data_IF_009247831238
#
_entry.id   IF_009247831238
#
_cell.length_a   1.000
_cell.length_b   1.000
_cell.length_c   1.000
_cell.angle_alpha   90.00
_cell.angle_beta   90.00
_cell.angle_gamma   90.00
#
_symmetry.space_group_name_H-M   'P 1'
#
loop_
_entity.id
_entity.type
_entity.pdbx_description
1 polymer ?
#
# COMPACT_ATOMS: atom_id res chain seq x y z
N UNK A 1 -8.27 5.05 6.93
CA UNK A 1 -7.76 4.51 5.53
C UNK A 1 -6.35 5.50 5.45
N UNK A 2 -5.92 6.61 6.57
CA UNK A 2 -5.08 7.27 6.52
C UNK A 2 -3.49 6.34 6.95
N UNK A 3 -3.77 5.24 8.53
CA UNK A 3 -2.63 4.75 8.94
C UNK A 3 -2.03 3.70 7.72
N UNK A 4 -2.99 3.40 6.75
CA UNK A 4 -2.38 2.01 5.83
C UNK A 4 -1.70 2.83 4.78
N UNK A 5 -2.10 4.15 4.08
CA UNK A 5 -1.57 5.36 3.29
C UNK A 5 -0.35 5.63 3.92
N UNK A 6 -0.21 5.75 5.21
CA UNK A 6 0.58 6.27 5.95
C UNK A 6 2.17 5.08 5.82
N UNK A 7 1.86 3.92 6.47
CA UNK A 7 2.10 2.66 6.60
C UNK A 7 2.81 2.62 4.96
N UNK A 8 2.72 2.63 4.00
CA UNK A 8 3.02 2.30 2.12
C UNK A 8 3.61 2.94 2.03
N UNK A 9 3.13 4.82 2.32
CA UNK A 9 4.15 5.66 1.56
C UNK A 9 5.31 5.98 2.70
N UNK A 10 5.97 5.63 3.44
CA UNK A 10 6.93 5.14 4.50
C UNK A 10 7.68 4.13 4.38
N UNK A 11 7.44 3.12 3.52
CA UNK A 11 8.12 1.70 3.30
C UNK A 11 9.34 1.81 2.16
N UNK A 12 10.47 2.13 3.35
CA UNK A 12 11.61 1.88 2.45
C UNK A 12 12.10 1.23 1.19
N UNK A 13 11.54 0.14 1.45
CA UNK A 13 11.73 -1.38 0.63
C UNK A 13 10.64 -0.97 -1.09
N UNK A 14 9.45 -0.55 -0.70
CA UNK A 14 8.13 0.22 -1.35
C UNK A 14 8.91 1.33 -2.67
N UNK A 15 9.47 2.19 -1.70
CA UNK A 15 10.38 3.32 -2.34
C UNK A 15 10.83 3.11 -3.07
N UNK A 16 12.01 2.06 -2.84
CA UNK A 16 13.42 1.85 -3.56
C UNK A 16 12.58 1.03 -4.86
N UNK A 17 11.69 0.59 -4.48
CA UNK A 17 10.67 -0.66 -5.56
C UNK A 17 9.91 0.74 -6.73
N UNK A 18 9.98 1.97 -6.15
CA UNK A 18 8.98 2.69 -6.84
C UNK A 18 9.72 3.32 -7.79
N UNK A 19 11.34 3.69 -7.20
CA UNK A 19 12.15 4.50 -7.70
C UNK A 19 12.73 3.86 -9.25
N UNK A 20 12.66 2.21 -9.43
CA UNK A 20 13.24 1.10 -10.22
C UNK A 20 12.45 0.59 -11.03
N UNK A 21 11.03 0.07 -10.52
CA UNK A 21 9.84 -0.35 -11.37
C UNK A 21 9.34 0.73 -12.56
N UNK A 22 8.48 0.31 -13.06
CA UNK A 22 7.61 0.63 -14.04
C UNK A 22 6.18 1.02 -12.99
N UNK A 23 5.46 1.28 -13.07
CA UNK A 23 3.73 1.77 -11.88
C UNK A 23 3.50 -0.13 -11.92
N UNK A 24 3.78 -0.88 -13.73
CA UNK A 24 2.61 -2.11 -13.44
C UNK A 24 3.56 -3.10 -12.53
N UNK A 25 5.27 -3.20 -12.96
CA UNK A 25 5.98 -4.14 -12.46
C UNK A 25 6.11 -3.58 -10.59
N UNK A 26 5.60 -2.56 -10.18
CA UNK A 26 5.86 -2.00 -8.69
C UNK A 26 4.14 -2.39 -8.41
N UNK A 27 3.50 -2.71 -8.71
CA UNK A 27 2.43 -3.42 -8.42
C UNK A 27 2.34 -4.27 -7.56
N UNK A 28 3.46 -5.32 -8.29
CA UNK A 28 3.76 -6.85 -7.58
C UNK A 28 4.46 -6.46 -5.76
N UNK A 29 5.31 -5.58 -5.80
CA UNK A 29 5.60 -5.58 -4.45
C UNK A 29 4.51 -4.58 -3.69
N UNK A 30 3.70 -3.47 -4.19
CA UNK A 30 2.68 -3.41 -3.42
C UNK A 30 1.77 -4.01 -3.11
N UNK A 31 1.32 -4.65 -3.90
CA UNK A 31 0.53 -5.78 -3.22
C UNK A 31 0.93 -6.55 -1.84
N UNK A 32 1.94 -7.05 -1.83
CA UNK A 32 2.91 -7.84 -0.78
C UNK A 32 2.60 -6.80 0.58
N UNK A 33 3.16 -5.81 0.53
CA UNK A 33 3.34 -4.67 1.33
C UNK A 33 1.84 -4.18 2.06
N UNK A 34 0.72 -3.98 0.98
CA UNK A 34 -0.29 -3.75 1.10
C UNK A 34 -1.28 -5.30 2.27
N UNK A 35 -1.30 -6.34 1.74
CA UNK A 35 -1.82 -7.30 2.27
C UNK A 35 -1.09 -7.63 4.40
N UNK A 36 0.59 -7.23 3.86
CA UNK A 36 1.17 -7.32 5.22
C UNK A 36 0.47 -6.35 6.34
N UNK A 37 0.38 -4.93 5.51
CA UNK A 37 -0.07 -3.84 6.44
C UNK A 37 -1.77 -4.34 6.98
N UNK A 38 -2.38 -4.59 6.65
CA UNK A 38 -3.89 -5.29 6.82
C UNK A 38 -3.65 -6.39 7.86
N UNK A 39 -2.57 -6.82 7.63
CA UNK A 39 -2.22 -8.54 8.84
C UNK A 39 -2.02 -7.33 10.26
N UNK A 40 -1.18 -6.72 10.19
CA UNK A 40 0.08 -6.04 11.12
C UNK A 40 -0.96 -4.77 12.26
N UNK A 41 -1.82 -4.48 11.08
CA UNK A 41 -2.49 -3.09 11.82
C UNK A 41 -4.19 -3.79 12.21
N UNK A 42 -4.43 -5.29 11.40
CA UNK A 42 -5.52 -5.93 12.06
C UNK A 42 -6.23 -5.86 13.37
N UNK A 43 -5.00 -5.73 14.59
CA UNK A 43 -5.75 -5.60 15.78
C UNK A 43 -6.17 -3.44 16.61
N UNK A 44 -5.44 -2.97 15.40
CA UNK A 44 -6.13 -1.85 15.72
C UNK A 44 -7.01 -1.28 15.38
N UNK A 45 -8.22 -1.94 13.97
CA UNK A 45 -9.49 -1.82 13.59
C UNK A 45 -9.41 -2.79 12.91
N UNK A 46 -10.13 -3.86 13.86
CA UNK A 46 -10.29 -5.06 13.62
C UNK A 46 -11.34 -4.97 12.77
N UNK A 47 -12.58 -4.14 12.77
CA UNK A 47 -14.11 -3.37 11.81
C UNK A 47 -13.21 -3.35 10.17
N UNK A 48 -12.48 -2.56 10.14
CA UNK A 48 -11.82 -1.78 8.60
C UNK A 48 -11.32 -3.01 8.25
N UNK A 49 -10.18 -3.13 8.75
CA UNK A 49 -8.89 -4.13 8.13
C UNK A 49 -9.66 -5.40 8.17
N UNK A 50 -10.48 -6.17 9.06
CA UNK A 50 -11.38 -7.21 8.81
C UNK A 50 -12.02 -7.08 7.70
N UNK A 51 -12.60 -5.94 7.23
CA UNK A 51 -13.57 -6.07 6.03
C UNK A 51 -12.16 -6.02 5.11
N UNK A 52 -11.21 -5.55 4.87
CA UNK A 52 -10.78 -5.93 3.76
C UNK A 52 -9.96 -7.45 3.51
N UNK A 53 -10.08 -7.95 5.10
CA UNK A 53 -9.57 -9.69 4.99
C UNK A 53 -11.00 -10.18 4.37
N UNK A 54 -11.83 -10.17 4.54
CA UNK A 54 -12.93 -10.58 3.96
C UNK A 54 -13.82 -10.40 2.38
N UNK A 55 -13.52 -8.82 2.16
CA UNK A 55 -14.23 -8.86 1.51
C UNK A 55 -13.37 -8.28 -0.21
N UNK A 56 -12.91 -9.25 -0.93
CA UNK A 56 -12.04 -8.73 -1.87
C UNK A 56 -12.12 -8.15 -3.04
N UNK A 57 -13.04 -7.53 -3.33
CA UNK A 57 -14.27 -6.20 -3.98
C UNK A 57 -13.47 -5.15 -3.09
N UNK A 58 -14.02 -4.97 -1.74
CA UNK A 58 -13.15 -3.72 -1.10
C UNK A 58 -12.16 -3.47 -1.05
N UNK A 59 -10.69 -4.56 -0.99
CA UNK A 59 -9.78 -4.68 -0.91
C UNK A 59 -9.62 -3.82 -2.32
N UNK A 60 -9.37 -4.94 -3.59
CA UNK A 60 -9.06 -4.47 -4.72
C UNK A 60 -9.60 -3.02 -5.10
N UNK A 61 -11.17 -2.47 -4.59
CA UNK A 61 -11.27 -1.05 -5.40
C UNK A 61 -10.36 0.16 -4.23
N UNK A 62 -10.01 -0.22 -2.83
CA UNK A 62 -8.87 0.49 -2.20
C UNK A 62 -7.31 0.82 -2.82
N UNK A 63 -7.15 -0.49 -3.10
CA UNK A 63 -5.69 -0.49 -3.77
C UNK A 63 -5.79 -0.08 -5.34
N UNK A 64 -6.71 -0.15 -5.97
CA UNK A 64 -6.96 0.92 -7.15
C UNK A 64 -6.99 1.97 -7.18
N UNK A 65 -7.44 2.50 -6.22
CA UNK A 65 -8.15 4.06 -5.42
C UNK A 65 -6.75 4.86 -4.98
N UNK A 66 -5.68 4.05 -4.21
CA UNK A 66 -4.12 4.70 -3.62
C UNK A 66 -3.09 4.24 -4.57
N UNK A 67 -3.08 3.12 -4.74
CA UNK A 67 -1.64 2.67 -5.70
C UNK A 67 -1.03 3.59 -6.47
N UNK A 68 -1.62 4.08 -7.17
CA UNK A 68 -0.96 5.15 -8.30
C UNK A 68 -0.30 6.29 -7.25
N UNK A 69 -1.12 7.24 -6.18
CA UNK A 69 -0.80 8.14 -6.07
C UNK A 69 0.42 7.62 -4.39
N UNK A 70 0.21 6.47 -3.96
CA UNK A 70 1.54 6.28 -3.17
C UNK A 70 2.85 5.75 -4.19
N UNK A 71 3.21 5.54 -5.57
CA UNK A 71 3.53 4.91 -6.10
C UNK A 71 4.64 6.67 -6.85
N UNK A 72 3.47 7.02 -6.97
CA UNK A 72 4.16 8.74 -7.77
C UNK A 72 4.40 9.22 -6.53
N UNK A 73 4.42 9.38 -5.62
CA UNK A 73 5.03 9.55 -4.05
C UNK A 73 5.74 9.15 -4.24
N UNK A 74 6.01 8.10 -3.44
CA UNK A 74 7.40 7.26 -3.59
C UNK A 74 8.66 7.45 -4.32
N UNK A 75 8.24 7.29 -5.66
CA UNK A 75 9.32 7.84 -7.11
C UNK A 75 9.86 8.98 -6.50
N UNK A 76 8.87 9.96 -6.52
CA UNK A 76 9.18 11.29 -6.30
C UNK A 76 10.03 11.87 -5.16
N UNK A 77 9.79 11.10 -4.10
CA UNK A 77 10.62 11.17 -2.88
C UNK A 77 11.73 11.30 -3.08
N UNK A 78 12.33 12.84 -3.11
CA UNK A 78 14.02 12.98 -3.30
C UNK A 78 14.56 12.33 -1.52
N UNK A 79 15.31 11.75 -2.10
CA UNK A 79 16.55 11.04 -0.76
C UNK A 79 17.07 12.42 -0.46
N UNK A 80 16.83 13.60 0.40
CA UNK A 80 17.43 14.14 1.37
C UNK A 80 18.48 14.14 1.60
#
# INVERSE_FOLDING_TARGET
MEQIIDNLSSNEELGQKAKVNTYDDFRHAFVRSFDKSIVEEYSKNTKFYGKLLRDESFKANLMDMIMFDIYEKLRNQDVV
#
